data_IF_566628838832
#
_entry.id   IF_566628838832
#
_cell.length_a   1.000
_cell.length_b   1.000
_cell.length_c   1.000
_cell.angle_alpha   90.00
_cell.angle_beta   90.00
_cell.angle_gamma   90.00
#
_symmetry.space_group_name_H-M   'P 1'
#
loop_
_entity.id
_entity.type
_entity.pdbx_description
1 polymer ?
#
# COMPACT_ATOMS: atom_id res chain seq x y z
N UNK A 1 21.57 43.46 24.49
CA UNK A 1 21.13 44.49 23.00
C UNK A 1 20.10 43.15 22.43
N UNK A 2 18.83 43.18 22.06
CA UNK A 2 18.18 42.54 22.04
C UNK A 2 18.33 42.35 20.84
N UNK A 3 18.62 41.41 20.31
CA UNK A 3 19.23 40.60 18.72
C UNK A 3 17.41 40.84 17.94
N UNK A 4 16.53 39.97 18.75
CA UNK A 4 15.62 39.54 18.53
C UNK A 4 14.66 40.59 18.51
N UNK A 5 14.65 41.75 19.08
CA UNK A 5 13.87 42.84 18.81
C UNK A 5 13.30 44.07 17.46
N UNK A 6 15.23 43.59 17.18
CA UNK A 6 15.58 43.95 15.77
C UNK A 6 14.87 42.82 14.57
N UNK A 7 14.77 41.61 14.76
CA UNK A 7 14.51 40.96 13.34
C UNK A 7 13.23 40.68 13.58
N UNK A 8 12.81 40.95 14.73
CA UNK A 8 10.79 41.20 14.86
C UNK A 8 10.22 42.70 13.85
N UNK A 9 11.22 43.25 14.19
CA UNK A 9 10.92 44.67 13.48
C UNK A 9 10.79 44.46 11.96
N UNK A 10 12.21 44.39 11.28
CA UNK A 10 12.20 44.04 10.00
C UNK A 10 10.94 42.63 9.68
N UNK A 11 10.61 41.80 10.68
CA UNK A 11 10.00 41.05 9.62
C UNK A 11 8.70 41.96 9.67
N UNK A 12 8.33 42.70 10.56
CA UNK A 12 6.90 43.14 10.76
C UNK A 12 6.94 43.95 9.37
N UNK A 13 7.80 44.86 9.42
CA UNK A 13 8.15 45.55 8.41
C UNK A 13 8.18 45.00 6.52
N UNK A 14 8.00 43.60 6.30
CA UNK A 14 8.32 42.83 5.11
C UNK A 14 7.39 41.64 5.36
N UNK A 15 6.81 41.82 6.02
CA UNK A 15 5.47 40.60 6.27
C UNK A 15 5.29 39.96 4.86
N UNK A 16 4.63 40.45 4.00
CA UNK A 16 3.94 39.71 2.72
C UNK A 16 5.08 39.41 1.86
N UNK A 17 6.33 39.73 1.90
CA UNK A 17 7.22 39.37 0.71
C UNK A 17 7.97 37.90 1.40
N UNK A 18 8.18 38.26 3.18
CA UNK A 18 8.37 36.60 3.87
C UNK A 18 7.77 35.89 3.90
N UNK A 19 6.00 36.15 3.99
CA UNK A 19 5.03 35.09 3.53
C UNK A 19 5.11 34.57 2.12
N UNK A 20 5.35 35.44 1.36
CA UNK A 20 5.10 34.95 -0.24
C UNK A 20 6.40 33.79 -0.19
N UNK A 21 7.39 34.14 0.06
CA UNK A 21 8.72 33.49 0.15
C UNK A 21 8.51 31.82 0.89
N UNK A 22 7.83 32.17 2.31
CA UNK A 22 7.76 30.99 3.05
C UNK A 22 6.49 29.94 2.34
N UNK A 23 5.57 30.55 1.46
CA UNK A 23 4.56 29.58 0.70
C UNK A 23 5.53 28.92 -0.40
N UNK A 24 6.56 29.82 -0.80
CA UNK A 24 7.30 28.74 -1.65
C UNK A 24 7.85 28.02 -1.38
N UNK A 25 8.83 28.37 -0.64
CA UNK A 25 9.91 26.96 0.64
C UNK A 25 8.80 25.84 0.76
N UNK A 26 7.45 26.07 1.26
CA UNK A 26 6.54 25.08 1.56
C UNK A 26 5.89 24.44 0.58
N UNK A 27 5.56 25.00 -0.49
CA UNK A 27 5.68 24.18 -1.89
C UNK A 27 6.58 23.50 -2.25
N UNK A 28 7.47 24.32 -2.38
CA UNK A 28 8.96 22.84 -2.74
C UNK A 28 9.21 22.02 -1.79
N UNK A 29 8.79 22.14 -0.36
CA UNK A 29 9.25 20.81 0.60
C UNK A 29 8.26 19.99 0.08
N UNK A 30 6.81 20.10 -0.11
CA UNK A 30 5.73 19.36 -0.43
C UNK A 30 5.88 18.38 -1.60
N UNK A 31 6.19 19.32 -2.70
CA UNK A 31 6.13 18.62 -4.29
C UNK A 31 7.83 17.78 -3.92
N UNK A 32 8.94 18.20 -3.28
CA UNK A 32 9.91 16.89 -2.98
C UNK A 32 9.57 15.82 -2.14
N UNK A 33 8.93 15.75 -1.67
CA UNK A 33 8.33 14.54 -0.59
C UNK A 33 7.58 14.08 -1.46
N UNK A 34 6.56 14.38 -2.11
CA UNK A 34 5.56 13.49 -3.13
C UNK A 34 6.80 12.86 -4.45
N UNK A 35 7.34 13.71 -4.92
CA UNK A 35 8.32 13.22 -6.15
C UNK A 35 9.14 11.97 -5.93
N UNK A 36 9.62 11.97 -3.81
CA UNK A 36 10.25 11.36 -3.38
C UNK A 36 9.23 9.87 -3.21
N UNK A 37 7.90 10.42 -2.94
CA UNK A 37 6.79 9.07 -2.72
C UNK A 37 6.62 8.28 -4.15
N UNK A 38 6.99 9.07 -4.93
CA UNK A 38 6.47 8.39 -6.79
C UNK A 38 7.55 7.79 -6.93
N UNK A 39 8.79 8.40 -6.87
CA UNK A 39 9.94 7.53 -7.35
C UNK A 39 10.50 5.54 -6.53
N UNK A 40 10.08 5.59 -4.98
CA UNK A 40 9.68 4.41 -4.22
C UNK A 40 8.62 3.55 -5.27
N UNK A 41 7.42 4.08 -5.77
CA UNK A 41 6.19 3.48 -5.71
C UNK A 41 6.72 3.25 -7.74
N UNK A 42 7.46 2.73 -7.79
CA UNK A 42 8.30 1.93 -9.09
C UNK A 42 7.47 1.04 -9.26
N UNK A 43 6.11 0.63 -9.73
CA UNK A 43 5.35 -0.29 -10.13
C UNK A 43 5.75 -0.34 -11.08
N UNK A 44 6.69 -1.52 -11.70
CA UNK A 44 6.75 -1.90 -12.95
C UNK A 44 5.85 -1.55 -13.75
N UNK A 45 5.80 -0.53 -14.51
CA UNK A 45 4.52 -0.45 -15.89
C UNK A 45 4.35 -2.06 -16.14
N UNK A 46 3.10 -2.35 -15.59
CA UNK A 46 2.16 -3.11 -16.82
C UNK A 46 1.94 -2.85 -17.61
N UNK A 47 2.75 -2.98 -18.63
CA UNK A 47 2.59 -3.24 -20.15
C UNK A 47 1.08 -4.20 -20.25
N UNK A 48 0.11 -3.45 -19.96
CA UNK A 48 -1.05 -4.55 -20.35
C UNK A 48 -1.20 -4.12 -21.86
N UNK A 49 -0.07 -4.87 -22.93
CA UNK A 49 -0.16 -4.95 -23.83
C UNK A 49 0.43 -6.29 -24.37
N UNK A 50 -0.61 -7.29 -24.13
CA UNK A 50 -1.04 -8.43 -24.59
C UNK A 50 -0.93 -8.44 -25.90
N UNK A 51 -0.02 -8.16 -26.83
CA UNK A 51 -0.18 -8.60 -28.31
C UNK A 51 -0.26 -10.06 -28.44
N UNK A 52 -1.66 -10.20 -28.76
CA UNK A 52 -2.11 -11.65 -29.07
C UNK A 52 -1.14 -12.84 -30.00
N UNK A 53 -0.20 -12.68 -30.16
CA UNK A 53 0.54 -13.35 -31.30
C UNK A 53 0.06 -15.32 -30.71
N UNK A 54 -1.16 -15.47 -31.91
CA UNK A 54 -1.45 -16.53 -32.48
C UNK A 54 -0.10 -17.23 -32.50
N UNK A 55 0.43 -18.48 -31.78
CA UNK A 55 1.10 -19.47 -32.13
C UNK A 55 0.29 -21.27 -32.17
N UNK A 56 -0.36 -21.38 -33.19
CA UNK A 56 -1.04 -22.83 -33.60
C UNK A 56 0.19 -23.83 -33.59
N UNK A 57 0.15 -24.60 -32.29
CA UNK A 57 0.87 -25.98 -32.63
C UNK A 57 0.10 -27.18 -32.32
N UNK A 58 -1.20 -27.16 -32.40
CA UNK A 58 -1.66 -28.83 -32.30
C UNK A 58 -0.75 -30.10 -32.27
N UNK A 59 -0.93 -30.76 -31.64
CA UNK A 59 -0.88 -32.17 -31.24
C UNK A 59 -0.75 -32.94 -30.00
N UNK A 60 -2.12 -33.24 -28.97
CA UNK A 60 -2.36 -34.37 -27.92
C UNK A 60 -1.35 -35.29 -27.18
N UNK A 61 -1.90 -35.99 -26.16
CA UNK A 61 -1.67 -35.89 -25.15
C UNK A 61 -1.55 -37.19 -24.24
N UNK A 62 -1.95 -36.45 -22.53
CA UNK A 62 -1.35 -38.20 -21.47
C UNK A 62 -0.24 -37.88 -20.92
N UNK A 63 0.16 -37.95 -19.48
CA UNK A 63 -0.59 -38.15 -18.43
C UNK A 63 -0.31 -37.65 -16.87
N UNK A 64 -0.84 -37.41 -15.75
CA UNK A 64 -0.43 -37.42 -14.84
C UNK A 64 0.57 -37.43 -14.31
N UNK A 65 0.95 -35.52 -13.47
CA UNK A 65 1.58 -35.38 -12.17
C UNK A 65 3.03 -35.48 -11.68
N UNK A 66 3.74 -34.53 -11.26
CA UNK A 66 3.62 -33.69 -10.27
C UNK A 66 4.56 -32.24 -10.51
N UNK A 67 3.86 -31.39 -10.83
CA UNK A 67 4.82 -30.38 -10.99
C UNK A 67 4.85 -29.69 -9.46
N UNK A 68 6.18 -29.86 -8.80
CA UNK A 68 6.17 -29.12 -7.81
C UNK A 68 6.51 -27.61 -7.70
N UNK A 69 5.18 -27.07 -6.80
CA UNK A 69 5.35 -25.62 -6.94
C UNK A 69 6.37 -25.47 -5.83
N UNK A 70 6.96 -24.20 -6.84
CA UNK A 70 8.07 -23.76 -4.81
C UNK A 70 7.34 -23.52 -3.91
N UNK A 71 8.02 -24.23 -2.70
CA UNK A 71 7.65 -23.40 -1.56
C UNK A 71 7.95 -21.79 -0.94
N UNK A 72 6.81 -21.30 -1.88
CA UNK A 72 6.96 -19.97 -1.14
C UNK A 72 6.99 -19.58 0.26
N UNK A 73 7.86 -18.58 0.71
CA UNK A 73 6.89 -18.53 2.28
C UNK A 73 5.94 -18.10 2.43
N UNK A 74 5.49 -19.02 3.42
CA UNK A 74 3.77 -18.69 2.97
C UNK A 74 3.90 -17.92 4.04
N UNK A 75 3.46 -16.37 3.54
CA UNK A 75 3.06 -15.51 5.07
C UNK A 75 1.94 -15.79 5.31
N UNK A 76 1.80 -16.51 6.01
CA UNK A 76 0.67 -16.96 7.03
C UNK A 76 0.00 -15.87 7.48
N UNK A 77 0.21 -14.69 7.53
CA UNK A 77 -0.41 -13.51 8.02
C UNK A 77 -1.66 -13.05 7.18
N UNK A 78 -2.85 -12.68 8.49
CA UNK A 78 -4.15 -12.73 7.84
C UNK A 78 -4.69 -11.52 8.65
N UNK A 79 -5.19 -10.47 7.60
CA UNK A 79 -5.91 -9.06 7.71
C UNK A 79 -7.07 -9.06 8.37
N UNK A 80 -7.57 -8.36 9.33
CA UNK A 80 -9.09 -8.30 9.77
C UNK A 80 -9.46 -6.50 10.48
N UNK A 81 -10.35 -6.52 10.09
CA UNK A 81 -10.98 -5.23 10.38
C UNK A 81 -11.37 -4.77 11.45
N UNK A 82 -10.71 -3.78 12.63
CA UNK A 82 -11.19 -3.15 13.72
C UNK A 82 -12.46 -2.79 13.87
N UNK A 83 -12.74 -2.30 12.71
CA UNK A 83 -14.02 -1.52 12.42
C UNK A 83 -15.19 -1.95 11.41
N UNK A 84 -15.04 -3.18 11.44
CA UNK A 84 -16.23 -3.87 10.65
C UNK A 84 -16.88 -4.58 12.15
N UNK A 85 -18.13 -4.48 11.73
CA UNK A 85 -19.32 -5.72 12.83
C UNK A 85 -18.56 -7.05 12.54
N UNK A 86 -18.48 -7.27 11.00
CA UNK A 86 -18.55 -8.23 10.66
C UNK A 86 -17.43 -9.39 11.39
N UNK A 87 -16.56 -8.75 12.16
CA UNK A 87 -15.43 -9.57 12.26
C UNK A 87 -15.16 -10.95 11.44
N UNK A 88 -14.52 -10.54 10.26
CA UNK A 88 -14.22 -11.14 9.09
C UNK A 88 -12.30 -10.83 8.73
N UNK A 89 -11.61 -12.04 8.50
CA UNK A 89 -10.24 -12.03 8.28
C UNK A 89 -10.49 -12.39 7.18
N UNK A 90 -8.85 -11.31 6.38
CA UNK A 90 -8.83 -11.85 4.82
C UNK A 90 -7.11 -12.19 4.49
N UNK A 91 -6.87 -13.08 3.28
CA UNK A 91 -5.61 -13.17 3.29
C UNK A 91 -5.20 -11.87 2.58
N UNK A 92 -3.39 -11.90 2.42
CA UNK A 92 -2.79 -10.49 1.83
C UNK A 92 -3.09 -11.19 0.46
N UNK A 93 -3.38 -12.09 0.06
CA UNK A 93 -3.50 -12.47 -1.95
C UNK A 93 -5.03 -12.12 -1.90
N UNK A 94 -5.58 -12.35 -1.17
CA UNK A 94 -7.49 -11.35 -1.39
C UNK A 94 -7.89 -10.61 -1.52
N UNK A 95 -8.56 -10.02 -2.72
CA UNK A 95 -8.72 -8.82 -3.45
C UNK A 95 -9.34 -7.51 -2.34
N UNK A 96 -10.25 -8.16 -1.88
CA UNK A 96 -10.92 -7.53 -0.49
C UNK A 96 -10.08 -7.06 0.80
N UNK A 97 -8.92 -7.85 1.02
CA UNK A 97 -8.21 -7.15 2.10
C UNK A 97 -7.59 -5.13 2.23
N UNK A 98 -7.46 -5.34 0.68
CA UNK A 98 -6.82 -3.70 -0.08
C UNK A 98 -7.88 -2.88 0.60
N UNK A 99 -9.19 -3.28 0.53
CA UNK A 99 -10.05 -2.00 0.85
C UNK A 99 -10.74 -2.19 2.32
N UNK A 100 -9.46 -2.61 2.95
CA UNK A 100 -9.69 -2.23 4.70
C UNK A 100 -8.59 -1.17 5.21
N UNK A 101 -9.27 -0.37 5.57
CA UNK A 101 -8.71 1.34 5.80
C UNK A 101 -7.63 0.56 6.77
N UNK A 102 -5.86 1.19 6.21
CA UNK A 102 -4.78 0.92 7.14
C UNK A 102 -4.62 1.19 8.82
N UNK A 103 -5.82 2.20 8.90
CA UNK A 103 -5.64 2.22 10.66
C UNK A 103 -6.96 1.66 11.37
N UNK A 104 -7.75 0.86 10.57
CA UNK A 104 -8.14 -0.45 11.05
C UNK A 104 -7.77 -1.65 10.88
N UNK A 105 -6.60 -1.93 9.97
CA UNK A 105 -6.36 -3.17 9.83
C UNK A 105 -5.54 -3.88 11.13
N UNK A 106 -6.08 -5.05 11.50
CA UNK A 106 -5.19 -5.77 12.49
C UNK A 106 -4.92 -6.87 11.54
N UNK A 107 -3.67 -7.36 12.03
CA UNK A 107 -2.59 -8.65 11.40
C UNK A 107 -2.56 -9.40 12.08
N UNK A 108 -2.67 -11.28 12.04
CA UNK A 108 -2.19 -12.23 12.93
C UNK A 108 -1.18 -12.59 12.27
N UNK A 109 -0.69 -13.72 12.64
CA UNK A 109 0.36 -14.29 12.32
C UNK A 109 -0.17 -15.59 11.58
N UNK A 110 -1.34 -16.23 12.29
CA UNK A 110 -1.56 -17.30 11.40
C UNK A 110 -3.10 -17.28 11.55
N UNK A 111 -4.39 -18.15 10.74
CA UNK A 111 -5.21 -17.97 10.55
C UNK A 111 -6.09 -18.65 12.37
N UNK A 112 -5.62 -19.49 13.00
CA UNK A 112 -5.74 -20.01 14.29
C UNK A 112 -5.80 -18.64 15.17
N UNK A 113 -4.79 -18.33 15.04
CA UNK A 113 -4.55 -16.83 15.85
C UNK A 113 -6.18 -15.86 15.84
N UNK A 114 -6.16 -15.67 14.30
CA UNK A 114 -7.43 -14.91 14.04
C UNK A 114 -8.85 -15.35 14.34
N UNK A 115 -9.19 -17.02 14.50
CA UNK A 115 -10.15 -17.70 14.54
C UNK A 115 -10.31 -17.46 16.27
N UNK A 116 -9.12 -17.76 16.71
CA UNK A 116 -9.50 -17.46 18.34
C UNK A 116 -9.85 -15.82 18.79
N UNK A 117 -9.11 -15.10 18.10
CA UNK A 117 -9.83 -13.85 18.37
C UNK A 117 -11.49 -13.48 17.82
N UNK A 118 -11.84 -14.41 17.52
CA UNK A 118 -13.71 -14.72 17.11
C UNK A 118 -13.75 -13.82 15.58
N UNK A 119 -12.36 -13.83 14.94
CA UNK A 119 -13.19 -13.89 13.32
C UNK A 119 -13.16 -15.00 12.25
N UNK A 120 -13.66 -14.54 11.17
CA UNK A 120 -14.19 -15.51 10.54
C UNK A 120 -13.39 -15.16 9.23
N UNK A 121 -13.18 -16.49 8.10
CA UNK A 121 -12.99 -16.11 7.24
C UNK A 121 -13.82 -15.23 6.43
N UNK A 122 -13.38 -14.43 5.58
CA UNK A 122 -14.40 -14.15 4.56
C UNK A 122 -14.60 -14.46 3.29
N UNK A 123 -16.22 -15.01 3.40
CA UNK A 123 -16.63 -15.88 2.42
C UNK A 123 -16.42 -15.50 0.57
N UNK A 124 -15.52 -14.50 0.58
CA UNK A 124 -15.09 -13.82 -1.01
C UNK A 124 -13.51 -14.24 -0.94
N UNK A 125 -12.59 -14.61 0.00
CA UNK A 125 -11.51 -14.83 0.12
C UNK A 125 -12.05 -16.82 -0.07
N UNK A 126 -11.21 -17.08 -0.68
CA UNK A 126 -10.53 -18.31 -1.33
C UNK A 126 -9.38 -18.52 -0.65
N UNK A 127 -9.67 -20.22 0.63
CA UNK A 127 -8.29 -21.03 1.10
C UNK A 127 -7.19 -21.25 -0.14
#
# INVERSE_FOLDING_TARGET
>A
MNILAKIISKVKKHQKDIFLGFCILLISIIGFNIGRINALNKTPAQTTEKANIYQNTATIPVPNSPKQTPVQPQDLRVVASKASSSKKYHYSWCSSWKRINIKNQIWFNTEQEAKNAGYTLAGNCTN
#
